data_IF_430029314713
#
_entry.id   IF_430029314713
#
_cell.length_a   1.000
_cell.length_b   1.000
_cell.length_c   1.000
_cell.angle_alpha   90.00
_cell.angle_beta   90.00
_cell.angle_gamma   90.00
#
_symmetry.space_group_name_H-M   'P 1'
#
loop_
_entity.id
_entity.type
_entity.pdbx_description
1 polymer ?
#
# COMPACT_ATOMS: atom_id res chain seq x y z
N UNK A 1 -28.98 -6.01 70.77
CA UNK A 1 -28.20 -7.07 69.26
C UNK A 1 -28.17 -6.49 68.12
N UNK A 2 -26.81 -5.91 67.73
CA UNK A 2 -26.41 -4.78 65.96
C UNK A 2 -25.92 -6.20 65.48
N UNK A 3 -26.72 -6.20 64.84
CA UNK A 3 -25.86 -7.28 63.37
C UNK A 3 -25.25 -6.00 62.47
N UNK A 4 -23.65 -6.57 62.12
CA UNK A 4 -22.65 -5.96 61.24
C UNK A 4 -23.03 -6.60 60.07
N UNK A 5 -23.27 -5.73 59.29
CA UNK A 5 -23.49 -6.51 57.89
C UNK A 5 -21.81 -6.35 57.19
N UNK A 6 -21.30 -7.16 57.65
CA UNK A 6 -19.63 -6.88 56.28
C UNK A 6 -20.03 -6.90 55.05
N UNK A 7 -19.60 -5.91 54.27
CA UNK A 7 -19.70 -5.86 52.58
C UNK A 7 -18.28 -6.06 52.07
N UNK A 8 -18.15 -7.46 51.36
CA UNK A 8 -16.72 -7.28 50.98
C UNK A 8 -17.09 -7.09 49.36
N UNK A 9 -15.63 -5.96 49.10
CA UNK A 9 -16.15 -5.29 48.00
C UNK A 9 -14.89 -6.21 47.49
N UNK A 10 -15.54 -7.15 45.94
CA UNK A 10 -14.44 -8.00 45.08
C UNK A 10 -13.60 -6.67 44.60
N UNK A 11 -12.16 -6.46 44.25
CA UNK A 11 -11.73 -5.72 43.23
C UNK A 11 -11.63 -6.67 42.25
N UNK A 12 -11.77 -6.44 41.16
CA UNK A 12 -11.69 -7.43 39.82
C UNK A 12 -10.72 -6.70 39.33
N UNK A 13 -9.37 -7.01 39.60
CA UNK A 13 -7.93 -7.20 38.47
C UNK A 13 -8.39 -7.49 37.47
N UNK A 14 -8.26 -6.16 36.44
CA UNK A 14 -8.58 -6.33 35.34
C UNK A 14 -7.29 -6.51 34.53
N UNK A 15 -6.66 -8.22 34.11
CA UNK A 15 -5.66 -8.36 33.65
C UNK A 15 -5.44 -7.51 32.38
N UNK A 16 -3.89 -6.84 32.27
CA UNK A 16 -3.17 -5.99 31.28
C UNK A 16 -3.80 -6.85 30.41
N UNK A 17 -4.23 -6.09 28.98
CA UNK A 17 -3.72 -7.09 27.56
C UNK A 17 -2.70 -6.64 27.30
N UNK A 18 -1.97 -7.81 27.43
CA UNK A 18 -1.00 -7.86 26.64
C UNK A 18 -0.94 -7.31 25.04
N UNK A 19 -0.46 -5.96 24.44
CA UNK A 19 -0.38 -5.97 22.90
C UNK A 19 0.46 -6.95 21.99
N UNK A 20 0.04 -7.60 21.10
CA UNK A 20 0.90 -8.51 20.59
C UNK A 20 2.07 -8.16 19.92
N UNK A 21 3.12 -9.28 20.45
CA UNK A 21 4.81 -8.53 19.60
C UNK A 21 4.53 -8.86 18.75
N UNK A 22 5.57 -6.93 17.89
CA UNK A 22 5.69 -7.51 16.68
C UNK A 22 6.41 -8.26 15.82
N UNK A 23 6.11 -9.00 14.50
CA UNK A 23 6.96 -10.05 14.15
C UNK A 23 7.61 -9.27 12.82
N UNK A 24 8.10 -9.61 12.30
CA UNK A 24 9.29 -9.26 11.06
C UNK A 24 8.35 -9.27 9.73
N UNK A 25 8.46 -8.12 8.91
CA UNK A 25 7.58 -7.89 7.70
C UNK A 25 8.26 -9.11 6.85
N UNK A 26 6.30 -9.41 6.24
CA UNK A 26 6.24 -10.75 5.11
C UNK A 26 5.77 -9.70 4.04
N UNK A 27 5.43 -8.23 4.12
CA UNK A 27 5.35 -7.97 3.07
C UNK A 27 5.58 -6.64 3.18
N UNK A 28 5.27 -5.86 2.10
CA UNK A 28 5.37 -4.10 1.82
C UNK A 28 4.33 -4.49 0.78
N UNK A 29 2.99 -3.34 1.45
CA UNK A 29 2.09 -2.79 0.18
C UNK A 29 2.71 -1.51 -0.42
N UNK A 30 3.04 -1.54 -1.51
CA UNK A 30 3.24 -0.11 -2.38
C UNK A 30 2.09 0.32 -3.00
N UNK A 31 1.73 1.32 -2.60
CA UNK A 31 0.58 1.99 -3.22
C UNK A 31 0.64 3.74 -4.21
N UNK A 32 0.46 4.10 -5.22
CA UNK A 32 0.81 5.13 -5.55
C UNK A 32 -0.41 5.99 -4.97
N UNK A 33 0.17 7.47 -5.27
CA UNK A 33 -0.49 9.06 -5.40
C UNK A 33 -0.61 9.02 -6.91
N UNK A 34 -1.25 8.49 -7.76
CA UNK A 34 -1.21 8.36 -8.84
C UNK A 34 -0.74 10.00 -9.58
N UNK A 35 -1.75 11.11 -9.51
CA UNK A 35 -1.37 12.25 -10.19
C UNK A 35 -0.42 12.93 -9.52
N UNK A 36 0.19 12.70 -8.65
CA UNK A 36 1.99 13.05 -7.99
C UNK A 36 2.60 11.78 -8.99
N UNK A 37 2.60 11.15 -9.67
CA UNK A 37 3.22 10.30 -10.21
C UNK A 37 3.59 10.70 -11.49
N UNK A 38 1.84 11.55 -12.08
CA UNK A 38 2.03 11.62 -13.64
C UNK A 38 2.78 12.69 -13.57
N UNK A 39 2.85 13.55 -12.99
CA UNK A 39 2.91 14.95 -12.68
C UNK A 39 4.74 14.91 -13.17
N UNK A 40 5.39 13.88 -12.81
CA UNK A 40 7.03 13.52 -12.94
C UNK A 40 7.50 12.95 -14.45
N UNK A 41 5.65 12.34 -14.59
CA UNK A 41 6.47 11.11 -16.04
C UNK A 41 5.27 11.18 -17.08
N UNK A 42 4.86 12.36 -17.03
CA UNK A 42 3.94 12.44 -18.10
C UNK A 42 3.34 12.02 -19.81
N UNK A 43 4.55 11.30 -20.37
CA UNK A 43 4.65 10.71 -21.45
C UNK A 43 4.65 9.07 -21.22
N UNK A 44 4.07 8.83 -19.78
CA UNK A 44 3.50 7.20 -19.90
C UNK A 44 1.77 6.94 -20.17
N UNK A 45 1.54 6.40 -21.04
CA UNK A 45 0.14 6.09 -21.47
C UNK A 45 -1.40 6.45 -19.88
N UNK A 46 -0.59 5.94 -19.15
CA UNK A 46 -1.70 5.44 -17.76
C UNK A 46 -1.39 7.60 -17.28
N UNK A 47 -0.30 8.02 -18.10
CA UNK A 47 -0.78 9.20 -17.25
C UNK A 47 -1.14 10.50 -18.52
N UNK A 48 -0.87 9.87 -19.76
CA UNK A 48 -1.63 10.82 -20.63
C UNK A 48 -2.96 10.78 -20.70
N UNK A 49 -3.64 9.45 -20.39
CA UNK A 49 -5.32 8.81 -20.64
C UNK A 49 -5.67 9.14 -19.46
N UNK A 50 -4.95 10.03 -17.94
CA UNK A 50 -5.50 10.83 -16.86
C UNK A 50 -6.37 11.57 -16.82
N UNK A 51 -7.53 11.72 -16.49
CA UNK A 51 -8.86 12.95 -15.92
C UNK A 51 -9.33 12.72 -14.79
N UNK A 52 -9.75 13.23 -14.44
CA UNK A 52 -9.87 14.08 -13.03
C UNK A 52 -11.08 13.26 -12.42
N UNK A 53 -11.85 12.49 -13.35
CA UNK A 53 -13.24 11.54 -13.05
C UNK A 53 -12.32 9.74 -12.99
N UNK A 54 -11.31 9.98 -13.37
CA UNK A 54 -10.71 8.62 -13.14
C UNK A 54 -10.78 8.22 -11.45
N UNK A 55 -11.11 6.87 -11.01
CA UNK A 55 -10.35 6.41 -10.15
C UNK A 55 -9.19 6.61 -9.40
N UNK A 56 -8.43 6.29 -9.92
CA UNK A 56 -6.83 7.36 -9.31
C UNK A 56 -6.64 8.51 -9.34
N UNK A 57 -7.26 9.66 -9.78
CA UNK A 57 -7.06 10.86 -9.43
C UNK A 57 -7.89 11.10 -7.88
N UNK A 58 -8.52 10.14 -7.37
CA UNK A 58 -9.16 10.21 -6.10
C UNK A 58 -8.83 9.15 -5.09
N UNK A 59 -8.02 8.03 -5.27
CA UNK A 59 -7.57 6.83 -4.60
C UNK A 59 -6.50 6.51 -4.86
N UNK A 60 -5.43 5.98 -4.23
CA UNK A 60 -4.16 4.81 -4.08
C UNK A 60 -4.94 4.28 -5.35
N UNK A 61 -3.57 3.81 -6.28
CA UNK A 61 -3.43 2.97 -7.14
C UNK A 61 -2.69 1.87 -6.52
N UNK A 62 -2.83 0.53 -7.05
CA UNK A 62 -1.98 -0.40 -6.74
C UNK A 62 -0.43 0.01 -7.45
N UNK A 63 0.61 -0.01 -6.21
CA UNK A 63 2.05 0.25 -7.42
C UNK A 63 2.70 -1.73 -7.39
N UNK A 64 2.49 -2.60 -6.08
CA UNK A 64 2.56 -3.66 -6.03
C UNK A 64 2.76 -4.08 -4.67
N UNK A 65 2.68 -5.72 -3.91
CA UNK A 65 2.65 -6.60 -3.16
C UNK A 65 4.21 -7.12 -2.82
N UNK A 66 5.12 -6.73 -2.42
CA UNK A 66 6.57 -6.93 -2.45
C UNK A 66 6.55 -7.97 -0.82
N UNK A 67 7.20 -8.93 -1.21
CA UNK A 67 7.95 -10.17 -0.42
C UNK A 67 8.75 -9.88 0.20
N UNK A 68 8.94 -9.80 1.68
CA UNK A 68 10.07 -9.09 2.98
C UNK A 68 10.62 -10.75 3.02
N UNK A 69 11.90 -11.05 3.60
CA UNK A 69 12.61 -9.57 3.57
C UNK A 69 13.18 -9.02 2.37
N UNK A 70 13.71 -7.79 2.60
CA UNK A 70 14.54 -7.16 1.19
C UNK A 70 15.32 -7.80 0.62
N UNK A 71 15.26 -8.25 -0.28
CA UNK A 71 15.87 -8.92 -1.70
C UNK A 71 15.34 -10.36 -2.05
N UNK A 72 14.15 -10.62 -1.40
CA UNK A 72 13.32 -11.49 -2.02
C UNK A 72 13.14 -11.45 -3.26
N UNK A 73 13.61 -11.29 -4.57
CA UNK A 73 13.14 -11.23 -5.97
C UNK A 73 13.16 -12.55 -6.68
N UNK A 74 12.44 -12.31 -7.69
CA UNK A 74 12.56 -13.33 -8.88
C UNK A 74 12.48 -15.02 -8.63
N UNK A 75 11.77 -15.19 -7.43
CA UNK A 75 12.20 -17.02 -7.41
C UNK A 75 11.42 -17.65 -8.55
N UNK A 76 12.50 -18.45 -8.64
CA UNK A 76 11.93 -19.37 -10.48
C UNK A 76 12.05 -18.52 -11.48
N UNK A 77 12.44 -17.67 -11.74
CA UNK A 77 12.14 -16.83 -12.93
C UNK A 77 13.68 -16.59 -13.22
N UNK A 78 13.82 -17.24 -15.03
CA UNK A 78 15.05 -17.43 -15.79
C UNK A 78 15.59 -16.10 -16.34
N UNK A 79 16.94 -16.14 -15.86
CA UNK A 79 17.74 -14.89 -16.53
C UNK A 79 17.56 -13.99 -17.61
N UNK A 80 17.28 -14.78 -19.18
CA UNK A 80 16.48 -13.45 -20.20
C UNK A 80 15.28 -12.92 -19.00
N UNK A 81 14.42 -13.01 -18.45
CA UNK A 81 13.04 -12.56 -18.39
C UNK A 81 13.46 -11.20 -17.10
N UNK A 82 14.87 -12.15 -16.32
CA UNK A 82 15.18 -10.97 -15.25
C UNK A 82 16.08 -9.92 -15.86
N UNK A 83 16.52 -10.55 -16.77
CA UNK A 83 17.50 -9.09 -17.52
C UNK A 83 16.61 -8.63 -18.84
N UNK A 84 15.49 -8.87 -18.54
CA UNK A 84 14.50 -7.93 -19.57
C UNK A 84 13.72 -7.00 -18.51
N UNK A 85 13.56 -7.50 -17.33
CA UNK A 85 12.79 -6.65 -16.37
C UNK A 85 13.58 -5.76 -15.79
N UNK A 86 15.12 -6.02 -15.84
CA UNK A 86 16.30 -5.00 -15.06
C UNK A 86 16.18 -3.54 -16.22
N UNK A 87 15.89 -4.05 -17.40
CA UNK A 87 16.41 -3.24 -18.34
C UNK A 87 15.05 -2.10 -18.67
N UNK A 88 14.03 -2.60 -17.88
CA UNK A 88 12.57 -1.93 -18.60
C UNK A 88 11.82 -2.46 -19.43
N UNK A 89 11.93 -3.10 -20.46
CA UNK A 89 11.74 -3.73 -21.31
C UNK A 89 10.47 -4.66 -20.91
N UNK A 90 9.77 -4.18 -20.22
CA UNK A 90 8.49 -4.75 -19.77
C UNK A 90 7.49 -5.37 -20.69
N UNK A 91 7.03 -4.75 -21.65
CA UNK A 91 6.67 -5.42 -23.11
C UNK A 91 7.49 -6.84 -23.52
N UNK A 92 8.59 -6.88 -23.02
CA UNK A 92 8.90 -8.07 -23.39
C UNK A 92 8.76 -9.21 -22.87
N UNK A 93 8.45 -9.18 -21.49
CA UNK A 93 7.92 -9.71 -20.56
C UNK A 93 6.45 -11.07 -20.87
N UNK A 94 6.46 -12.14 -20.55
CA UNK A 94 5.22 -12.85 -20.96
C UNK A 94 3.74 -12.04 -20.61
N UNK A 95 2.96 -12.00 -21.07
CA UNK A 95 1.93 -11.69 -20.95
C UNK A 95 1.00 -12.90 -19.67
N UNK A 96 0.16 -11.93 -18.33
CA UNK A 96 -0.33 -12.75 -17.50
C UNK A 96 -1.67 -13.41 -17.73
N UNK A 97 -1.20 -14.46 -17.39
CA UNK A 97 -2.73 -15.33 -18.11
C UNK A 97 -3.74 -14.96 -16.66
N UNK A 98 -4.64 -14.23 -16.51
CA UNK A 98 -6.01 -13.95 -15.54
C UNK A 98 -7.20 -13.70 -15.82
N UNK A 99 -8.29 -14.12 -14.84
CA UNK A 99 -9.82 -14.05 -15.57
C UNK A 99 -10.10 -12.76 -15.91
N UNK A 100 -10.80 -12.87 -16.86
CA UNK A 100 -11.12 -11.73 -17.04
C UNK A 100 -12.02 -10.58 -16.13
N UNK A 101 -12.61 -10.86 -15.23
CA UNK A 101 -13.23 -10.22 -14.51
C UNK A 101 -11.76 -9.40 -13.23
N UNK A 102 -10.63 -10.50 -13.17
CA UNK A 102 -9.30 -9.75 -12.49
C UNK A 102 -8.68 -8.55 -13.43
N UNK A 103 -8.84 -9.13 -14.93
CA UNK A 103 -7.64 -8.20 -15.72
C UNK A 103 -8.39 -7.13 -15.36
N UNK A 104 -9.96 -6.77 -15.54
CA UNK A 104 -10.48 -5.71 -16.27
C UNK A 104 -10.30 -4.71 -14.48
N UNK A 105 -10.21 -5.33 -13.11
CA UNK A 105 -10.14 -4.87 -12.11
C UNK A 105 -9.00 -4.50 -11.73
N UNK A 106 -7.89 -5.33 -12.30
CA UNK A 106 -6.62 -4.75 -11.67
C UNK A 106 -5.94 -3.46 -12.78
N UNK A 107 -6.59 -3.59 -14.43
CA UNK A 107 -6.10 -2.47 -15.00
C UNK A 107 -6.76 -0.50 -13.98
N UNK A 108 -7.92 -1.40 -13.60
CA UNK A 108 -8.60 0.21 -12.91
C UNK A 108 -7.69 0.40 -12.03
N UNK A 109 -7.75 -0.88 -11.19
CA UNK A 109 -6.58 -0.59 -9.87
C UNK A 109 -5.19 -0.20 -9.99
N UNK A 110 -4.54 -0.66 -11.15
CA UNK A 110 -3.28 -0.11 -11.03
C UNK A 110 -3.09 0.36 -12.86
N UNK A 111 -3.17 1.74 -12.74
CA UNK A 111 -3.34 2.13 -14.12
C UNK A 111 -1.71 1.68 -14.85
N UNK A 112 -0.63 1.81 -14.52
CA UNK A 112 0.46 1.39 -14.82
C UNK A 112 0.76 -0.09 -15.71
N UNK A 113 -0.71 -0.51 -15.76
CA UNK A 113 -0.15 -2.10 -16.57
C UNK A 113 -0.78 -1.27 -18.16
N UNK A 114 -0.89 -0.72 -18.64
CA UNK A 114 -1.09 0.21 -19.85
C UNK A 114 0.41 0.21 -20.45
N UNK A 115 1.43 0.31 -19.19
CA UNK A 115 3.20 0.35 -19.13
C UNK A 115 3.40 -0.77 -18.84
N UNK A 116 2.71 -2.12 -18.48
CA UNK A 116 3.29 -3.25 -18.46
C UNK A 116 3.54 -3.21 -16.38
N UNK A 117 3.17 -2.48 -16.18
CA UNK A 117 3.57 -2.73 -14.60
C UNK A 117 3.35 -3.69 -14.10
N UNK A 118 2.39 -4.43 -14.63
CA UNK A 118 2.01 -5.96 -13.99
C UNK A 118 2.37 -6.88 -13.96
N UNK A 119 3.38 -6.96 -15.78
CA UNK A 119 4.44 -7.83 -15.76
C UNK A 119 5.90 -8.02 -14.94
N UNK A 120 5.92 -6.25 -14.35
CA UNK A 120 7.63 -6.04 -13.54
C UNK A 120 6.38 -6.77 -12.33
N UNK A 121 5.67 -6.40 -11.84
CA UNK A 121 5.63 -6.62 -10.16
C UNK A 121 5.81 -8.20 -10.55
N UNK A 122 4.78 -8.78 -11.21
CA UNK A 122 4.48 -10.36 -11.00
C UNK A 122 6.00 -10.75 -11.12
N UNK A 123 6.77 -10.70 -12.22
CA UNK A 123 8.29 -11.47 -12.32
C UNK A 123 8.77 -11.21 -11.31
N UNK A 124 9.31 -9.96 -10.80
CA UNK A 124 10.10 -9.82 -10.15
C UNK A 124 9.70 -9.89 -8.25
N UNK A 125 8.36 -9.72 -7.88
CA UNK A 125 8.23 -9.84 -6.23
C UNK A 125 6.60 -11.23 -6.55
N UNK A 126 5.36 -11.01 -7.05
CA UNK A 126 4.79 -11.68 -7.37
C UNK A 126 5.00 -13.93 -7.44
N UNK A 127 6.39 -13.66 -7.94
CA UNK A 127 6.78 -14.67 -8.37
C UNK A 127 7.37 -15.43 -6.33
N UNK A 128 7.84 -14.58 -5.36
CA UNK A 128 8.39 -15.01 -4.46
C UNK A 128 6.87 -14.42 -3.80
N UNK A 129 5.60 -14.96 -4.09
CA UNK A 129 4.54 -14.78 -3.11
C UNK A 129 4.20 -16.19 -2.41
N UNK A 130 3.62 -16.19 -1.44
CA UNK A 130 3.23 -17.58 -0.31
C UNK A 130 2.44 -18.34 -0.94
N UNK A 131 1.57 -17.78 -2.23
CA UNK A 131 1.00 -18.80 -3.41
C UNK A 131 1.62 -18.01 -4.59
N UNK A 132 2.22 -18.54 -5.55
CA UNK A 132 2.80 -18.36 -6.45
C UNK A 132 2.49 -18.11 -8.11
N UNK A 133 1.00 -17.74 -7.90
CA UNK A 133 0.37 -18.11 -9.24
C UNK A 133 0.01 -16.45 -9.30
N UNK A 134 -0.47 -15.75 -10.57
CA UNK A 134 -0.59 -14.69 -11.06
C UNK A 134 -2.02 -13.98 -10.59
N UNK A 135 -2.87 -15.07 -10.57
CA UNK A 135 -4.44 -14.93 -9.88
C UNK A 135 -4.15 -14.55 -8.70
N UNK A 136 -3.39 -15.42 -7.13
CA UNK A 136 -3.55 -15.40 -5.95
C UNK A 136 -2.91 -13.94 -5.55
N UNK A 137 -1.57 -13.77 -6.39
CA UNK A 137 -1.05 -12.71 -6.04
C UNK A 137 -1.59 -11.37 -6.24
N UNK A 138 -1.96 -11.15 -7.22
CA UNK A 138 -3.25 -10.14 -7.96
C UNK A 138 -4.70 -9.78 -6.84
N UNK A 139 -5.09 -10.89 -6.67
CA UNK A 139 -6.69 -10.88 -5.89
C UNK A 139 -5.96 -10.48 -4.32
N UNK A 140 -4.68 -11.00 -3.80
CA UNK A 140 -4.37 -10.56 -2.47
C UNK A 140 -4.01 -9.24 -2.43
N UNK A 141 -3.16 -8.91 -3.70
CA UNK A 141 -2.66 -6.86 -3.71
C UNK A 141 -3.80 -6.75 -3.91
N UNK A 142 -4.74 -6.87 -4.63
CA UNK A 142 -6.22 -6.01 -4.86
C UNK A 142 -6.92 -5.99 -3.39
N UNK A 143 -7.58 -6.77 -2.77
CA UNK A 143 -8.02 -7.09 -1.63
C UNK A 143 -7.32 -5.80 -0.10
N UNK A 144 -6.22 -5.94 -0.27
CA UNK A 144 -5.57 -4.98 0.48
C UNK A 144 -5.91 -3.97 0.14
N UNK A 145 -5.50 -3.44 -0.98
CA UNK A 145 -6.18 -1.69 -1.13
C UNK A 145 -6.95 -1.28 -0.91
N UNK A 146 -8.28 -2.29 -1.55
CA UNK A 146 -9.71 -1.98 -1.26
C UNK A 146 -9.66 -1.81 0.09
N UNK A 147 -8.93 -2.35 1.08
CA UNK A 147 -9.23 -2.13 2.52
C UNK A 147 -8.40 -1.00 2.60
N UNK A 148 -7.71 -0.47 2.01
CA UNK A 148 -7.22 1.01 2.46
C UNK A 148 -7.80 1.87 1.78
N UNK A 149 -8.42 1.68 0.93
CA UNK A 149 -9.21 2.78 0.27
C UNK A 149 -10.70 2.91 0.25
N UNK A 150 -11.09 1.80 1.33
CA UNK A 150 -12.41 1.46 2.44
C UNK A 150 -12.47 2.73 2.91
N UNK A 151 -10.84 2.81 3.75
CA UNK A 151 -10.85 3.75 5.13
C UNK A 151 -10.52 5.00 5.07
N UNK A 152 -10.78 5.62 5.79
CA UNK A 152 -10.79 6.94 6.91
C UNK A 152 -9.17 8.03 5.85
N UNK A 153 -8.31 6.94 5.74
CA UNK A 153 -6.78 6.75 4.56
C UNK A 153 -6.86 7.56 3.73
N UNK A 154 -8.09 7.17 2.72
CA UNK A 154 -8.02 7.55 1.47
C UNK A 154 -8.98 8.55 1.74
N UNK A 155 -9.56 9.37 2.32
CA UNK A 155 -10.74 10.52 2.23
C UNK A 155 -9.94 11.39 2.86
N UNK A 156 -8.82 11.08 3.35
CA UNK A 156 -8.24 12.27 3.87
C UNK A 156 -7.04 12.44 2.83
N UNK A 157 -6.28 11.69 2.02
CA UNK A 157 -5.71 12.45 0.73
C UNK A 157 -6.66 12.94 -0.34
N UNK A 158 -7.77 12.52 -0.19
CA UNK A 158 -9.14 13.07 -1.33
C UNK A 158 -9.33 14.18 -1.18
N UNK A 159 -9.46 14.69 0.23
CA UNK A 159 -9.94 16.33 0.95
C UNK A 159 -8.76 16.99 1.11
N UNK A 160 -7.35 16.55 0.84
CA UNK A 160 -6.46 17.00 0.59
C UNK A 160 -5.69 17.44 -0.47
N UNK A 161 -6.11 17.59 -1.82
CA UNK A 161 -5.72 17.26 -2.79
C UNK A 161 -6.12 18.96 -3.14
N UNK A 162 -5.03 19.08 -3.97
CA UNK A 162 -4.22 20.59 -4.27
C UNK A 162 -3.98 21.35 -2.80
N UNK A 163 -3.38 20.90 -1.80
CA UNK A 163 -2.54 20.86 -0.04
C UNK A 163 -1.17 20.04 0.05
N UNK A 164 -0.65 20.55 0.79
CA UNK A 164 -0.08 20.22 1.75
C UNK A 164 -0.34 19.23 2.97
N UNK A 165 -0.06 17.72 2.66
CA UNK A 165 -0.25 16.88 3.70
C UNK A 165 1.21 16.27 4.17
N UNK A 166 0.81 16.71 6.07
CA UNK A 166 2.20 16.36 7.06
C UNK A 166 1.61 14.99 7.07
N UNK A 167 2.95 14.17 7.46
CA UNK A 167 3.37 13.35 7.84
C UNK A 167 2.45 12.48 9.29
N UNK A 168 2.63 13.61 10.38
CA UNK A 168 1.91 13.24 11.40
C UNK A 168 0.42 13.08 11.23
N UNK A 169 -0.56 13.67 10.25
CA UNK A 169 -1.76 14.07 10.48
C UNK A 169 -2.26 12.24 9.61
N UNK A 170 -0.85 11.90 8.76
CA UNK A 170 -1.33 10.97 8.00
C UNK A 170 -0.80 9.38 9.16
N UNK A 171 -0.06 9.98 10.22
CA UNK A 171 0.03 8.77 10.89
C UNK A 171 -1.19 8.74 12.33
N UNK A 172 -1.89 10.10 12.44
CA UNK A 172 -2.88 10.09 12.93
C UNK A 172 -4.25 9.52 12.14
N UNK A 173 -4.80 9.72 11.09
CA UNK A 173 -5.12 9.21 10.17
C UNK A 173 -5.22 6.91 10.16
N UNK A 174 -4.16 7.24 10.09
CA UNK A 174 -4.08 5.40 9.98
C UNK A 174 -4.11 4.85 11.26
N UNK A 175 -3.47 5.20 12.50
CA UNK A 175 -4.20 4.20 13.44
C UNK A 175 -5.39 4.90 13.72
N UNK A 176 -6.15 5.62 13.46
CA UNK A 176 -7.76 5.93 13.95
C UNK A 176 -8.71 4.85 12.96
N UNK A 177 -7.65 4.69 11.63
CA UNK A 177 -8.27 3.74 10.65
C UNK A 177 -7.95 2.04 10.92
N UNK A 178 -6.74 2.15 11.86
CA UNK A 178 -6.06 0.45 11.77
C UNK A 178 -5.46 0.44 13.56
N UNK A 179 -5.49 1.01 13.95
CA UNK A 179 -5.78 0.81 15.36
C UNK A 179 -4.16 1.40 15.67
N UNK A 180 -3.91 1.76 17.27
CA UNK A 180 -3.13 2.96 17.89
C UNK A 180 -1.71 2.13 16.91
N UNK A 181 -0.58 2.90 16.80
CA UNK A 181 0.90 3.05 16.30
C UNK A 181 0.89 1.83 15.03
N UNK A 182 -0.59 1.43 14.17
CA UNK A 182 -0.15 1.56 12.87
C UNK A 182 0.43 2.64 12.03
N UNK A 183 0.23 3.85 12.09
CA UNK A 183 1.00 5.07 11.51
C UNK A 183 2.58 4.90 11.43
N UNK A 184 3.10 4.03 12.60
CA UNK A 184 4.93 3.99 12.56
C UNK A 184 4.74 2.58 11.32
N UNK A 185 3.90 2.41 10.89
CA UNK A 185 4.05 0.80 9.84
C UNK A 185 4.16 1.20 8.51
N UNK A 186 4.00 2.66 8.37
CA UNK A 186 4.45 3.29 6.87
C UNK A 186 5.50 4.17 6.75
N UNK A 187 5.07 4.10 5.67
CA UNK A 187 6.12 5.13 5.08
C UNK A 187 6.25 5.92 4.41
N UNK A 188 5.90 7.17 4.01
CA UNK A 188 5.55 8.56 2.89
C UNK A 188 7.26 8.59 1.65
N UNK A 189 7.03 8.10 0.28
CA UNK A 189 8.21 9.08 -0.50
C UNK A 189 7.58 10.21 -1.52
N UNK A 190 8.16 11.21 -1.19
CA UNK A 190 8.09 12.22 -1.71
C UNK A 190 9.31 12.39 -2.80
N UNK A 191 8.87 12.77 -4.19
CA UNK A 191 9.54 13.41 -5.06
C UNK A 191 9.93 15.09 -5.67
N UNK A 192 11.00 15.66 -5.64
CA UNK A 192 10.96 16.95 -6.03
C UNK A 192 10.51 17.15 -7.31
N UNK A 193 8.85 18.04 -7.62
CA UNK A 193 9.49 18.92 -9.00
C UNK A 193 9.34 20.06 -8.75
N UNK A 194 10.43 21.00 -9.34
CA UNK A 194 10.83 22.09 -9.11
C UNK A 194 11.59 22.18 -7.39
N UNK A 195 10.78 23.22 -6.48
CA UNK A 195 10.96 23.46 -5.05
C UNK A 195 9.80 22.53 -4.53
N UNK A 196 8.82 22.01 -5.06
CA UNK A 196 7.88 21.12 -4.29
C UNK A 196 8.12 19.95 -3.90
N UNK A 197 7.66 19.60 -2.98
CA UNK A 197 7.77 18.14 -2.23
C UNK A 197 6.74 17.45 -2.97
N UNK A 198 6.48 15.91 -3.78
CA UNK A 198 5.21 15.61 -4.21
C UNK A 198 4.64 14.50 -3.09
N UNK A 199 4.46 13.94 -2.34
CA UNK A 199 3.60 12.82 -2.25
C UNK A 199 3.36 11.59 -3.60
N UNK A 200 4.56 10.70 -3.67
CA UNK A 200 4.05 10.03 -4.86
C UNK A 200 3.60 8.78 -4.77
N UNK A 201 4.33 8.40 -3.32
CA UNK A 201 3.98 6.76 -2.79
C UNK A 201 3.72 6.74 -1.66
N UNK A 202 2.67 6.03 -0.73
CA UNK A 202 2.99 5.20 0.40
C UNK A 202 3.18 3.73 0.70
N UNK A 203 4.05 3.38 1.62
CA UNK A 203 4.50 2.08 1.71
C UNK A 203 3.72 1.80 2.75
N UNK A 204 3.06 0.20 3.24
CA UNK A 204 2.80 -0.29 4.36
C UNK A 204 3.52 -1.53 4.64
N UNK A 205 4.24 -1.77 5.73
CA UNK A 205 4.66 -2.75 5.97
C UNK A 205 3.99 -3.75 6.78
N UNK A 206 3.51 -5.07 6.58
CA UNK A 206 2.68 -6.11 6.90
C UNK A 206 3.11 -7.17 7.19
N UNK A 207 3.10 -7.59 8.45
CA UNK A 207 3.01 -8.97 9.02
C UNK A 207 2.36 -10.02 9.15
N UNK A 208 2.76 -11.66 8.57
CA UNK A 208 1.68 -12.53 8.54
C UNK A 208 1.41 -12.93 6.97
N UNK A 209 0.43 -13.51 6.90
CA UNK A 209 0.06 -14.27 5.51
C UNK A 209 -1.42 -13.58 5.03
N UNK A 210 -1.65 -13.06 3.90
CA UNK A 210 -2.89 -12.48 3.21
C UNK A 210 -4.03 -13.46 3.38
N UNK A 211 -3.62 -14.35 3.22
CA UNK A 211 -4.66 -15.48 3.58
C UNK A 211 -5.30 -15.31 5.14
N UNK A 212 -6.86 -14.78 4.66
CA UNK A 212 -7.68 -14.83 6.00
C UNK A 212 -7.53 -13.79 7.30
N UNK A 213 -6.29 -13.13 6.66
CA UNK A 213 -6.15 -11.62 7.66
C UNK A 213 -6.54 -10.20 6.92
N UNK A 214 -6.81 -9.10 7.49
CA UNK A 214 -7.38 -8.43 7.06
C UNK A 214 -5.89 -7.26 6.86
N UNK A 215 -5.87 -6.19 6.29
CA UNK A 215 -4.80 -5.19 6.53
C UNK A 215 -4.53 -4.26 7.76
N UNK A 216 -5.64 -4.52 8.20
CA UNK A 216 -5.43 -4.05 10.01
C UNK A 216 -4.53 -5.09 11.02
N UNK A 217 -4.82 -5.85 10.49
CA UNK A 217 -4.40 -7.63 11.45
C UNK A 217 -3.37 -7.68 10.97
N UNK A 218 -2.65 -7.12 9.62
CA UNK A 218 -1.10 -7.63 8.94
C UNK A 218 -0.40 -6.43 9.78
N UNK A 219 -1.37 -5.06 9.47
CA UNK A 219 -0.08 -4.16 10.10
C UNK A 219 -0.44 -3.88 11.68
N UNK A 220 -1.50 -3.94 12.37
CA UNK A 220 -0.78 -4.16 13.64
C UNK A 220 0.09 -5.41 14.31
N UNK A 221 0.81 -6.21 13.60
CA UNK A 221 2.03 -7.50 13.82
C UNK A 221 3.59 -6.92 13.03
N UNK A 222 3.43 -5.78 12.28
CA UNK A 222 4.06 -5.52 11.44
C UNK A 222 5.15 -4.35 12.43
N UNK A 223 6.68 -4.24 11.92
CA UNK A 223 7.76 -3.66 12.49
C UNK A 223 7.40 -2.14 11.69
N UNK A 224 7.66 -0.92 12.71
CA UNK A 224 8.00 0.54 12.10
C UNK A 224 8.92 0.32 10.80
N UNK A 225 8.34 1.13 10.21
CA UNK A 225 9.23 1.47 8.88
C UNK A 225 9.41 3.00 8.94
N UNK A 226 11.05 3.44 8.86
CA UNK A 226 11.30 5.05 8.49
C UNK A 226 10.63 5.54 7.88
N UNK A 227 10.70 7.00 7.61
CA UNK A 227 10.15 8.06 6.58
C UNK A 227 10.92 8.86 6.40
N UNK A 228 11.68 9.62 5.41
CA UNK A 228 12.25 10.38 5.47
C UNK A 228 11.45 11.71 4.76
N UNK A 229 10.03 11.56 4.02
CA UNK A 229 8.71 12.72 3.79
C UNK A 229 8.24 13.13 5.10
N UNK A 230 8.45 14.46 5.31
CA UNK A 230 7.92 15.17 6.76
C UNK A 230 6.39 15.65 5.82
N UNK A 231 6.13 16.04 4.67
CA UNK A 231 5.46 16.83 4.26
C UNK A 231 5.39 17.07 2.65
N UNK A 232 4.38 16.84 2.07
CA UNK A 232 4.28 16.95 0.35
C UNK A 232 2.97 17.48 0.07
N UNK A 233 2.94 17.78 -1.32
CA UNK A 233 1.50 18.12 -1.77
C UNK A 233 1.12 16.76 -2.74
N UNK A 234 -0.53 16.84 -1.91
CA UNK A 234 -1.30 15.64 -2.55
C UNK A 234 -1.47 16.48 -3.97
N UNK A 235 -0.80 15.94 -4.91
CA UNK A 235 -1.18 16.69 -6.08
C UNK A 235 -2.54 16.38 -6.81
N UNK A 236 -3.45 16.93 -8.05
CA UNK A 236 -4.67 16.78 -8.24
C UNK A 236 -3.74 16.17 -9.68
N UNK A 237 -5.25 15.31 -10.22
CA UNK A 237 -4.96 15.02 -11.98
C UNK A 237 -5.05 16.15 -12.79
N UNK A 238 -3.75 15.86 -13.60
CA UNK A 238 -3.28 16.83 -14.95
C UNK A 238 -2.20 17.51 -14.70
N UNK A 239 -1.84 18.07 -15.36
CA UNK A 239 -0.31 18.65 -15.63
C UNK A 239 -0.03 20.05 -14.96
N UNK A 240 0.73 20.71 -13.68
CA UNK A 240 1.02 22.11 -13.63
C UNK A 240 1.79 22.49 -14.37
N UNK A 241 1.87 23.75 -15.47
CA UNK A 241 2.39 24.50 -16.40
C UNK A 241 3.70 24.31 -15.26
#
# INVERSE_FOLDING_TARGET
MRTCLKIAALLLFGAPSLAPASEPMSYVLAVSWQPSFCELHRKKPECESQTAERADARQFSLHGLWPEPRGTFYCGVSEEHIAADKKGDWDKLPPLDLPSDLRERLDTAMPGSQSYLDRHEWIKHGTCHEDPTPEAYFRDSLKLLDQLNASPVKKLFEESIGDDLAYIDVIQIVDIAFGDGAGFRIQLLCRKKDDQDLIVEMRIGLAGTVAGQSLQDMIQRSVSMPTECRSGLVDAAGFSD
#
